data_IF_656022096533
#
_entry.id   IF_656022096533
#
_cell.length_a   1.000
_cell.length_b   1.000
_cell.length_c   1.000
_cell.angle_alpha   90.00
_cell.angle_beta   90.00
_cell.angle_gamma   90.00
#
_symmetry.space_group_name_H-M   'P 1'
#
loop_
_entity.id
_entity.type
_entity.pdbx_description
1 polymer ?
#
# COMPACT_ATOMS: atom_id res chain seq x y z
N UNK A 1 -18.71 4.72 -8.74
CA UNK A 1 -20.45 4.62 -9.36
C UNK A 1 -20.23 4.96 -10.70
N UNK A 2 -20.90 4.08 -11.48
CA UNK A 2 -21.34 4.07 -12.87
C UNK A 2 -22.71 3.83 -13.31
N UNK A 3 -23.24 4.83 -13.66
CA UNK A 3 -24.51 5.26 -14.40
C UNK A 3 -25.30 4.42 -14.74
N UNK A 4 -25.08 2.94 -15.55
CA UNK A 4 -25.17 1.92 -16.20
C UNK A 4 -25.56 0.66 -15.11
N UNK A 5 -24.83 0.85 -14.08
CA UNK A 5 -24.72 -0.42 -12.85
C UNK A 5 -24.00 -1.12 -12.85
N UNK A 6 -22.57 -0.88 -13.61
CA UNK A 6 -21.62 -2.20 -13.94
C UNK A 6 -20.79 -2.46 -12.50
N UNK A 7 -20.50 -1.20 -11.91
CA UNK A 7 -19.77 -1.24 -10.75
C UNK A 7 -20.90 -0.65 -9.28
N UNK A 8 -20.86 -1.79 -8.72
CA UNK A 8 -21.82 -1.35 -7.93
C UNK A 8 -21.74 -2.65 -6.52
N UNK A 9 -21.30 -2.10 -5.11
CA UNK A 9 -21.68 -3.54 -4.40
C UNK A 9 -20.43 -2.73 -3.54
N UNK A 10 -19.69 -3.45 -2.63
CA UNK A 10 -18.41 -3.14 -1.43
C UNK A 10 -17.08 -4.32 -2.06
N UNK A 11 -16.17 -3.85 -1.60
CA UNK A 11 -14.85 -4.78 -2.01
C UNK A 11 -14.18 -4.57 -0.66
N UNK A 12 -13.49 -5.69 -0.04
CA UNK A 12 -12.59 -6.05 0.93
C UNK A 12 -11.05 -5.88 0.43
N UNK A 13 -10.73 -5.54 -0.54
CA UNK A 13 -9.65 -5.34 -1.41
C UNK A 13 -9.19 -3.90 -0.72
N UNK A 14 -7.50 -4.42 -0.06
CA UNK A 14 -6.60 -2.84 0.19
C UNK A 14 -6.21 -2.15 -0.52
N UNK A 15 -6.43 -0.87 -0.37
CA UNK A 15 -6.55 0.26 -1.32
C UNK A 15 -6.31 1.25 -0.69
N UNK A 16 -5.60 2.68 -1.48
CA UNK A 16 -5.10 3.34 -0.96
C UNK A 16 -5.39 4.54 -1.77
N UNK A 17 -4.91 5.85 -1.04
CA UNK A 17 -5.50 7.31 -2.47
C UNK A 17 -4.29 7.06 -3.48
N UNK A 18 -2.96 6.65 -3.00
CA UNK A 18 -2.40 6.88 -4.92
C UNK A 18 -2.84 5.76 -5.60
N UNK A 19 -4.10 4.62 -5.33
CA UNK A 19 -4.41 3.91 -6.38
C UNK A 19 -5.87 4.88 -7.13
N UNK A 20 -6.06 5.90 -6.72
CA UNK A 20 -6.70 6.83 -7.60
C UNK A 20 -6.21 7.14 -8.56
N UNK A 21 -5.71 7.91 -9.19
CA UNK A 21 -5.32 8.30 -10.45
C UNK A 21 -4.72 7.13 -11.10
N UNK A 22 -4.15 5.87 -11.01
CA UNK A 22 -3.74 5.06 -11.95
C UNK A 22 -5.45 4.21 -12.37
N UNK A 23 -5.97 4.24 -11.25
CA UNK A 23 -7.42 3.75 -11.72
C UNK A 23 -8.36 4.50 -12.36
N UNK A 24 -8.23 5.74 -12.62
CA UNK A 24 -9.00 6.94 -13.64
C UNK A 24 -8.32 6.99 -14.84
N UNK A 25 -7.44 6.82 -14.89
CA UNK A 25 -6.47 6.21 -16.28
C UNK A 25 -7.11 5.56 -16.90
N UNK A 26 -7.01 4.17 -15.96
CA UNK A 26 -7.23 2.55 -16.22
C UNK A 26 -8.84 2.80 -16.76
N UNK A 27 -9.54 3.09 -16.23
CA UNK A 27 -11.04 3.46 -16.29
C UNK A 27 -11.36 3.84 -17.83
N UNK A 28 -10.34 5.66 -17.33
CA UNK A 28 -11.13 5.78 -19.34
C UNK A 28 -9.94 5.37 -20.01
N UNK A 29 -9.43 4.31 -20.23
CA UNK A 29 -8.74 4.16 -21.35
C UNK A 29 -7.80 4.65 -21.73
N UNK A 30 -6.50 5.41 -20.64
CA UNK A 30 -5.17 6.17 -21.28
C UNK A 30 -4.19 5.10 -20.95
N UNK A 31 -3.53 5.55 -22.45
CA UNK A 31 -2.24 4.35 -23.00
C UNK A 31 -1.00 5.40 -22.44
N UNK A 32 -1.02 6.24 -22.73
CA UNK A 32 0.28 7.16 -22.29
C UNK A 32 1.03 6.75 -20.90
N UNK A 33 2.60 6.95 -20.99
CA UNK A 33 2.85 6.99 -19.79
C UNK A 33 2.62 8.16 -18.37
N UNK A 34 2.73 7.27 -17.89
CA UNK A 34 2.44 8.06 -16.27
C UNK A 34 3.29 7.73 -14.98
N UNK A 35 3.83 8.12 -14.18
CA UNK A 35 4.38 7.81 -12.75
C UNK A 35 3.35 7.93 -11.84
N UNK A 36 3.07 6.89 -10.81
CA UNK A 36 2.25 6.29 -9.77
C UNK A 36 3.06 5.85 -8.72
N UNK A 37 2.63 5.88 -7.77
CA UNK A 37 3.19 4.79 -6.62
C UNK A 37 2.29 4.21 -6.04
N UNK A 38 0.54 3.85 -6.52
CA UNK A 38 -0.44 3.21 -6.74
C UNK A 38 -0.44 2.59 -8.23
N UNK A 39 -1.85 1.25 -8.02
CA UNK A 39 -2.07 0.45 -8.95
C UNK A 39 -3.41 0.53 -9.44
N UNK A 40 -3.69 0.69 -10.73
CA UNK A 40 -5.07 0.52 -10.97
C UNK A 40 -5.79 -0.76 -9.37
N UNK A 41 -7.00 -0.43 -9.42
CA UNK A 41 -7.90 -1.62 -8.61
C UNK A 41 -8.47 -1.95 -9.93
N UNK A 42 -8.54 -2.14 -11.11
CA UNK A 42 -8.51 -3.39 -12.39
C UNK A 42 -7.63 -4.27 -12.25
N UNK A 43 -6.12 -4.03 -12.33
CA UNK A 43 -5.16 -4.62 -12.04
C UNK A 43 -5.58 -5.92 -11.01
N UNK A 44 -6.18 -7.13 -11.58
CA UNK A 44 -5.87 -7.71 -10.58
C UNK A 44 -4.82 -8.71 -10.55
N UNK A 45 -3.90 -8.31 -10.93
CA UNK A 45 -2.12 -9.21 -10.67
C UNK A 45 -1.05 -8.24 -9.87
N UNK A 46 -1.74 -7.11 -9.28
CA UNK A 46 -0.89 -6.00 -8.78
C UNK A 46 -1.24 -6.59 -7.54
N UNK A 47 0.11 -6.79 -6.30
CA UNK A 47 0.58 -6.62 -5.12
C UNK A 47 -0.60 -5.73 -4.47
N UNK A 48 -1.66 -5.92 -3.37
CA UNK A 48 -2.66 -4.88 -2.47
C UNK A 48 -1.79 -4.88 -1.29
N UNK A 49 -1.44 -3.80 -1.05
CA UNK A 49 -1.13 -2.95 -0.05
C UNK A 49 -1.38 -1.42 0.41
N UNK A 50 -1.59 -0.23 1.53
CA UNK A 50 -1.50 0.17 1.98
C UNK A 50 -0.36 0.71 2.87
N UNK A 51 0.21 2.21 2.45
CA UNK A 51 1.65 2.61 3.36
C UNK A 51 1.27 3.55 3.99
N UNK A 52 1.41 4.29 4.57
CA UNK A 52 1.14 5.51 5.62
C UNK A 52 2.56 6.33 6.37
N UNK A 53 2.83 7.31 6.54
CA UNK A 53 3.68 7.95 7.55
C UNK A 53 2.67 8.60 8.56
N UNK A 54 2.69 8.63 9.70
CA UNK A 54 2.59 9.46 10.96
C UNK A 54 3.59 9.28 11.88
N UNK A 55 4.47 10.03 11.70
CA UNK A 55 5.35 10.72 12.46
C UNK A 55 5.36 10.41 14.32
N UNK A 56 6.34 9.82 14.53
CA UNK A 56 7.55 9.17 13.82
C UNK A 56 7.82 7.65 12.95
N UNK A 57 6.66 7.00 12.64
CA UNK A 57 6.41 6.14 12.09
C UNK A 57 5.43 5.60 11.03
N UNK A 58 6.43 4.91 10.11
CA UNK A 58 6.06 4.51 9.25
C UNK A 58 5.15 3.19 9.18
N UNK A 59 3.65 2.94 8.97
CA UNK A 59 2.88 1.81 8.41
C UNK A 59 3.07 1.62 7.29
N UNK A 60 2.46 -0.57 7.34
CA UNK A 60 2.33 -0.94 5.79
C UNK A 60 1.15 -1.31 6.34
N UNK A 61 0.19 -1.93 5.91
CA UNK A 61 -0.83 -3.36 5.75
C UNK A 61 -0.89 -3.58 4.33
N UNK A 62 -0.88 -4.93 4.50
CA UNK A 62 -1.78 -5.89 3.24
C UNK A 62 -3.58 -6.45 3.39
N UNK A 63 -3.50 -7.59 2.93
CA UNK A 63 -4.95 -7.69 3.39
C UNK A 63 -5.27 -8.53 4.47
N UNK A 64 -3.87 -8.67 5.41
CA UNK A 64 -4.06 -9.35 6.38
C UNK A 64 -3.32 -8.91 7.86
N UNK A 65 -2.14 -8.25 7.58
CA UNK A 65 -1.38 -7.84 8.61
C UNK A 65 -0.70 -6.42 8.42
N UNK A 66 -0.77 -5.90 9.88
CA UNK A 66 -1.01 -4.55 9.74
C UNK A 66 0.64 -4.39 10.32
N UNK A 67 2.10 -3.57 10.02
CA UNK A 67 3.11 -3.69 10.41
C UNK A 67 3.29 -1.78 10.78
N UNK A 68 3.89 -1.61 11.92
CA UNK A 68 4.96 -0.51 12.56
C UNK A 68 6.02 -0.58 12.51
N UNK A 69 6.71 0.36 12.04
CA UNK A 69 7.77 0.84 11.41
C UNK A 69 8.55 1.84 11.88
N UNK A 70 9.60 1.85 12.90
CA UNK A 70 10.18 3.19 13.57
C UNK A 70 11.11 3.45 12.32
N UNK A 71 11.40 3.69 11.53
CA UNK A 71 12.43 4.19 10.82
C UNK A 71 14.21 3.15 10.40
N UNK A 72 13.80 2.42 11.51
CA UNK A 72 15.09 1.35 11.97
C UNK A 72 14.92 -0.09 11.70
N UNK A 73 13.69 -0.71 12.40
CA UNK A 73 13.12 -1.91 12.80
C UNK A 73 11.36 -1.79 12.82
N UNK A 74 10.97 -2.90 12.92
CA UNK A 74 9.34 -3.32 13.00
C UNK A 74 9.61 -2.68 14.07
N UNK A 75 8.27 -2.52 14.66
CA UNK A 75 8.04 -2.45 16.36
C UNK A 75 6.56 -2.70 16.28
N UNK A 76 5.98 -3.61 15.92
CA UNK A 76 4.56 -4.08 15.50
C UNK A 76 4.01 -4.79 14.93
N UNK A 77 3.62 -6.20 14.55
CA UNK A 77 2.66 -6.94 13.26
C UNK A 77 1.42 -7.21 14.52
N UNK A 78 0.55 -6.92 13.29
CA UNK A 78 -0.98 -7.45 13.92
C UNK A 78 -1.86 -8.29 12.72
N UNK A 79 -2.25 -8.58 13.10
CA UNK A 79 -3.88 -9.51 12.12
C UNK A 79 -5.03 -8.86 12.04
N UNK A 80 -5.13 -7.60 11.99
CA UNK A 80 -6.06 -6.25 12.03
C UNK A 80 -7.51 -6.28 11.91
N UNK A 81 -7.27 -7.47 10.59
CA UNK A 81 -8.75 -8.43 10.47
C UNK A 81 -9.49 -9.19 11.97
N UNK A 82 -8.60 -9.85 12.16
CA UNK A 82 -9.31 -10.41 13.62
C UNK A 82 -9.19 -9.97 14.80
N UNK A 83 -8.23 -8.95 15.43
CA UNK A 83 -8.04 -8.20 16.37
C UNK A 83 -7.88 -6.34 16.30
N UNK A 84 -9.52 -6.14 15.95
CA UNK A 84 -9.51 -5.10 15.60
C UNK A 84 -8.82 -3.74 16.63
N UNK A 85 -8.62 -4.21 18.31
CA UNK A 85 -8.17 -3.73 19.06
C UNK A 85 -6.40 -3.49 18.85
N UNK A 86 -5.94 -4.42 17.94
CA UNK A 86 -4.64 -4.99 17.76
C UNK A 86 -3.90 -5.07 19.49
N UNK A 87 -4.44 -5.42 20.21
CA UNK A 87 -3.91 -6.10 21.37
C UNK A 87 -2.92 -6.92 21.42
N UNK A 88 -2.50 -7.80 20.43
CA UNK A 88 -1.59 -9.07 20.34
C UNK A 88 -0.63 -8.59 19.16
N UNK A 89 0.57 -8.25 19.86
CA UNK A 89 1.80 -8.40 19.14
C UNK A 89 2.49 -9.48 18.90
N UNK A 90 2.26 -9.74 17.33
CA UNK A 90 2.72 -10.88 16.52
C UNK A 90 4.39 -10.80 15.71
N UNK A 91 4.95 -9.70 16.31
CA UNK A 91 6.52 -9.53 15.76
C UNK A 91 7.16 -10.59 15.73
N UNK A 92 6.97 -11.36 17.29
CA UNK A 92 8.37 -12.12 17.21
C UNK A 92 8.20 -13.36 16.89
N UNK A 93 6.11 -13.80 17.05
CA UNK A 93 5.35 -15.13 16.68
C UNK A 93 5.48 -15.40 14.79
N UNK A 94 5.88 -14.50 13.99
CA UNK A 94 5.67 -14.52 12.57
C UNK A 94 7.13 -13.72 12.07
N UNK A 95 7.98 -14.04 12.31
CA UNK A 95 9.33 -13.43 12.03
C UNK A 95 9.40 -13.17 10.54
N UNK A 96 9.11 -14.57 9.79
CA UNK A 96 9.29 -14.44 7.78
C UNK A 96 8.40 -12.85 7.36
N UNK A 97 6.89 -13.22 8.30
CA UNK A 97 5.68 -12.14 7.53
C UNK A 97 6.52 -10.75 7.81
N UNK A 98 7.54 -10.72 9.39
CA UNK A 98 7.64 -9.23 9.47
C UNK A 98 8.74 -8.83 8.85
N UNK A 99 9.56 -9.98 8.26
CA UNK A 99 11.06 -9.25 7.63
C UNK A 99 10.13 -9.31 5.89
N UNK A 100 9.42 -10.03 5.90
CA UNK A 100 8.90 -9.53 4.23
C UNK A 100 8.05 -8.07 3.79
N UNK A 101 7.58 -8.20 4.97
CA UNK A 101 6.75 -6.65 5.35
C UNK A 101 7.55 -5.27 5.54
N UNK A 102 8.52 -5.69 6.12
CA UNK A 102 9.96 -4.49 6.79
C UNK A 102 10.36 -4.29 5.04
N UNK A 103 10.76 -5.34 4.57
CA UNK A 103 11.62 -5.42 3.35
C UNK A 103 10.79 -4.76 2.21
N UNK A 104 9.76 -4.87 2.18
CA UNK A 104 8.67 -3.97 1.21
C UNK A 104 8.56 -2.40 1.65
N UNK A 105 8.22 -2.56 2.75
CA UNK A 105 8.14 -0.86 3.15
C UNK A 105 9.07 0.07 3.19
N UNK A 106 10.59 -0.53 3.33
CA UNK A 106 11.75 -0.31 3.38
C UNK A 106 12.07 0.75 1.50
N UNK A 107 11.76 -0.71 0.71
CA UNK A 107 11.61 -0.88 -0.70
C UNK A 107 10.70 0.80 -1.16
N UNK A 108 9.75 0.83 -0.25
CA UNK A 108 9.01 1.73 -0.94
C UNK A 108 9.37 2.53 -0.44
N UNK A 109 9.70 3.34 0.47
CA UNK A 109 10.14 4.64 0.88
C UNK A 109 11.43 4.89 0.47
N UNK A 110 12.29 3.91 0.30
CA UNK A 110 13.90 3.77 -0.77
C UNK A 110 13.29 4.58 -2.11
N UNK A 111 12.22 4.31 -2.63
CA UNK A 111 11.72 4.64 -4.26
C UNK A 111 11.23 5.68 -4.24
N UNK A 112 10.49 6.15 -3.09
CA UNK A 112 9.77 7.49 -2.28
C UNK A 112 10.80 8.94 -2.49
N UNK A 113 11.74 8.39 -1.74
CA UNK A 113 13.17 9.10 -1.55
C UNK A 113 14.16 9.32 -3.08
N UNK A 114 14.10 8.47 -3.52
CA UNK A 114 14.73 8.50 -4.82
C UNK A 114 13.94 9.37 -5.77
N UNK A 115 12.72 8.68 -6.19
CA UNK A 115 11.92 9.73 -7.00
C UNK A 115 11.35 11.27 -6.89
N UNK A 116 11.64 11.74 -5.10
CA UNK A 116 11.50 12.62 -4.12
C UNK A 116 13.00 13.62 -4.91
N UNK A 117 14.26 13.34 -4.60
CA UNK A 117 15.33 13.99 -4.38
C UNK A 117 16.07 14.25 -6.17
N UNK A 118 15.39 13.23 -6.97
CA UNK A 118 15.91 13.20 -8.33
C UNK A 118 14.85 14.05 -9.09
N UNK A 119 14.07 14.96 -8.69
CA UNK A 119 12.48 15.13 -9.41
C UNK A 119 11.99 14.20 -10.49
N UNK A 120 12.31 13.01 -10.26
CA UNK A 120 11.22 11.86 -11.52
C UNK A 120 9.88 11.93 -11.22
N UNK A 121 9.07 12.67 -10.59
CA UNK A 121 7.79 12.71 -10.62
C UNK A 121 6.85 12.70 -11.95
N UNK A 122 7.43 13.39 -12.97
CA UNK A 122 7.08 13.22 -14.28
C UNK A 122 7.56 12.43 -15.54
N UNK A 123 6.63 11.59 -15.83
CA UNK A 123 7.32 10.51 -16.55
C UNK A 123 7.95 10.87 -18.23
N UNK A 124 9.10 10.31 -18.54
CA UNK A 124 9.69 11.26 -19.75
C UNK A 124 9.67 10.16 -21.15
#
# INVERSE_FOLDING_TARGET
YKANGEFHGTSEMTVQQTDIMPTVLDYVGYRGKFMAFGNSIFDTTAERYAYNFHTPDYMILDNNYFLQFNGGHAIGLYEYKKDSTMGKNLLFEYPDVTASMEQKLKAIIQTHHHVMINNKLVAE
#
